data_IF_660771720221
#
_entry.id   IF_660771720221
#
_cell.length_a   1.000
_cell.length_b   1.000
_cell.length_c   1.000
_cell.angle_alpha   90.00
_cell.angle_beta   90.00
_cell.angle_gamma   90.00
#
_symmetry.space_group_name_H-M   'P 1'
#
loop_
_entity.id
_entity.type
_entity.pdbx_description
1 polymer ?
#
# COMPACT_ATOMS: atom_id res chain seq x y z
N UNK A 1 -23.79 -26.09 -3.93
CA UNK A 1 -23.85 -24.67 -4.52
C UNK A 1 -23.78 -23.83 -3.20
N UNK A 2 -22.18 -23.05 -3.24
CA UNK A 2 -22.27 -21.90 -2.47
C UNK A 2 -22.03 -20.32 -2.81
N UNK A 3 -22.91 -19.28 -2.35
CA UNK A 3 -22.46 -18.03 -2.47
C UNK A 3 -22.28 -17.28 -1.37
N UNK A 4 -22.20 -16.14 -1.82
CA UNK A 4 -21.71 -14.67 -0.75
C UNK A 4 -22.69 -14.69 -0.28
N UNK A 5 -22.97 -14.34 0.78
CA UNK A 5 -24.34 -13.58 1.79
C UNK A 5 -23.65 -12.19 2.01
N UNK A 6 -24.49 -10.88 1.46
CA UNK A 6 -24.13 -9.59 1.61
C UNK A 6 -24.73 -9.06 3.33
N UNK A 7 -25.67 -10.06 3.80
CA UNK A 7 -26.11 -9.89 5.19
C UNK A 7 -25.12 -10.37 6.27
N UNK A 8 -24.48 -11.27 5.65
CA UNK A 8 -23.89 -11.84 7.40
C UNK A 8 -22.15 -12.01 6.75
N UNK A 9 -21.68 -11.12 5.50
CA UNK A 9 -20.84 -11.40 4.93
C UNK A 9 -19.75 -12.27 4.78
N UNK A 10 -20.55 -13.39 4.39
CA UNK A 10 -19.79 -14.60 4.66
C UNK A 10 -20.16 -15.74 3.28
N UNK A 11 -19.43 -16.46 2.92
CA UNK A 11 -19.76 -17.65 1.86
C UNK A 11 -20.35 -18.69 2.73
N UNK A 12 -21.81 -18.91 1.59
CA UNK A 12 -22.55 -20.15 2.86
C UNK A 12 -22.65 -21.30 1.99
N UNK A 13 -22.02 -22.13 2.90
CA UNK A 13 -21.14 -23.76 2.17
C UNK A 13 -22.47 -24.82 3.32
N UNK A 14 -22.54 -26.26 2.53
CA UNK A 14 -23.50 -27.05 2.86
C UNK A 14 -23.01 -27.70 4.35
N UNK A 15 -21.94 -26.79 5.01
CA UNK A 15 -21.18 -27.51 6.50
C UNK A 15 -21.24 -25.50 6.93
N UNK A 16 -21.57 -24.68 6.94
CA UNK A 16 -21.54 -23.44 7.75
C UNK A 16 -21.33 -22.66 6.93
N UNK A 17 -21.37 -21.41 7.55
CA UNK A 17 -20.91 -19.63 6.75
C UNK A 17 -19.48 -19.86 7.21
N UNK A 18 -18.25 -19.61 5.85
CA UNK A 18 -17.03 -19.09 6.36
C UNK A 18 -16.75 -17.90 5.41
N UNK A 19 -16.27 -16.81 6.19
CA UNK A 19 -15.72 -15.76 5.75
C UNK A 19 -14.09 -15.53 6.10
N UNK A 20 -13.50 -14.38 5.43
CA UNK A 20 -12.06 -14.09 5.33
C UNK A 20 -11.90 -13.61 6.74
N UNK A 21 -10.53 -14.13 7.71
CA UNK A 21 -10.79 -13.54 9.49
C UNK A 21 -9.37 -12.58 9.34
N UNK A 22 -9.70 -11.89 10.08
CA UNK A 22 -8.10 -11.41 10.55
C UNK A 22 -7.15 -11.80 10.55
N UNK A 23 -7.46 -13.22 11.30
CA UNK A 23 -5.97 -14.25 11.62
C UNK A 23 -5.64 -15.07 9.86
N UNK A 24 -6.78 -15.29 9.31
CA UNK A 24 -6.50 -15.93 8.01
C UNK A 24 -6.05 -14.56 7.10
N UNK A 25 -5.98 -13.62 7.38
CA UNK A 25 -5.21 -12.28 6.62
C UNK A 25 -3.84 -12.66 7.17
N UNK A 26 -3.74 -12.18 8.46
CA UNK A 26 -2.21 -12.57 9.12
C UNK A 26 -1.36 -13.57 8.23
N UNK A 27 -1.92 -15.02 8.49
CA UNK A 27 -1.15 -16.14 7.74
C UNK A 27 -0.82 -16.04 6.40
N UNK A 28 -1.91 -15.65 5.41
CA UNK A 28 -1.82 -15.66 4.11
C UNK A 28 -1.32 -14.44 3.53
N UNK A 29 -1.09 -13.27 3.97
CA UNK A 29 -0.17 -12.24 3.34
C UNK A 29 0.47 -11.09 4.52
N UNK A 30 0.79 -11.48 6.31
CA UNK A 30 1.76 -11.35 6.98
C UNK A 30 0.99 -9.78 7.48
N UNK A 31 0.12 -9.49 7.03
CA UNK A 31 -0.36 -8.53 7.62
C UNK A 31 -0.40 -8.47 9.69
N UNK A 32 -0.24 -7.52 10.51
CA UNK A 32 -0.46 -7.44 11.45
C UNK A 32 -1.68 -7.55 11.80
N UNK A 33 -2.40 -8.33 12.85
CA UNK A 33 -3.81 -8.20 13.08
C UNK A 33 -4.17 -7.49 14.24
N UNK A 34 -3.04 -6.84 15.02
CA UNK A 34 -3.10 -6.01 16.19
C UNK A 34 -1.67 -5.15 16.30
N UNK A 35 -1.82 -4.16 16.93
CA UNK A 35 -1.21 -3.25 17.14
C UNK A 35 -1.69 -1.30 17.05
N UNK A 36 -0.97 -0.29 16.95
CA UNK A 36 -1.58 0.81 17.13
C UNK A 36 -2.61 0.72 15.57
N UNK A 37 -3.99 1.48 16.44
CA UNK A 37 -4.94 1.43 15.53
C UNK A 37 -4.51 2.84 13.87
N UNK A 38 -4.97 1.96 12.34
CA UNK A 38 -4.91 2.61 11.45
C UNK A 38 -5.77 3.54 11.90
N UNK A 39 -6.02 4.74 11.89
CA UNK A 39 -6.72 5.77 12.19
C UNK A 39 -6.15 7.07 10.87
N UNK A 40 -6.68 7.07 10.17
CA UNK A 40 -6.44 8.00 9.05
C UNK A 40 -6.41 9.64 9.57
N UNK A 41 -7.15 9.67 10.51
CA UNK A 41 -7.11 11.28 11.30
C UNK A 41 -5.93 11.12 12.67
N UNK A 42 -5.45 9.93 12.94
CA UNK A 42 -4.03 10.11 13.87
C UNK A 42 -3.32 10.42 13.80
N UNK A 43 -2.99 10.17 12.22
CA UNK A 43 -1.65 10.81 12.19
C UNK A 43 -1.84 11.99 11.64
N UNK A 44 -2.11 13.05 12.31
CA UNK A 44 -2.41 14.18 13.22
C UNK A 44 -0.91 14.37 13.85
N UNK A 45 0.03 13.01 14.63
CA UNK A 45 1.29 12.64 14.91
C UNK A 45 2.44 13.75 14.38
N UNK A 46 2.72 14.02 14.66
CA UNK A 46 4.17 15.19 14.16
C UNK A 46 5.37 13.71 13.51
N UNK A 47 4.74 13.65 12.02
CA UNK A 47 5.93 12.68 11.39
C UNK A 47 6.53 13.22 11.00
N UNK A 48 8.10 13.01 10.83
CA UNK A 48 9.55 14.29 10.30
C UNK A 48 9.50 14.19 8.77
N UNK A 49 8.37 13.65 8.39
CA UNK A 49 8.25 13.76 6.99
C UNK A 49 7.03 14.19 6.14
N UNK A 50 7.15 15.59 5.48
CA UNK A 50 5.66 16.26 4.80
C UNK A 50 5.51 15.55 3.71
N UNK A 51 5.31 14.67 3.33
CA UNK A 51 5.20 13.81 2.22
C UNK A 51 4.43 14.70 0.75
N UNK A 52 3.04 15.35 1.29
CA UNK A 52 2.44 16.28 0.76
C UNK A 52 3.53 17.17 -0.13
N UNK A 53 4.33 18.15 0.46
CA UNK A 53 5.23 19.06 0.26
C UNK A 53 6.52 18.23 -0.40
N UNK A 54 6.85 17.89 0.11
CA UNK A 54 7.93 17.12 -0.99
C UNK A 54 7.85 16.96 -2.36
N UNK A 55 6.47 16.37 -2.27
CA UNK A 55 5.91 15.85 -4.21
C UNK A 55 5.62 16.78 -4.87
N UNK A 56 4.88 18.19 -4.03
CA UNK A 56 4.69 19.39 -4.54
C UNK A 56 6.17 20.33 -5.31
N UNK A 57 6.79 20.11 -4.23
CA UNK A 57 8.07 20.40 -4.77
C UNK A 57 8.73 19.56 -6.02
N UNK A 58 8.98 18.72 -5.96
CA UNK A 58 9.30 17.30 -7.07
C UNK A 58 8.50 17.57 -8.14
N UNK A 59 7.37 18.08 -8.24
CA UNK A 59 6.79 18.08 -9.12
C UNK A 59 6.23 19.66 -9.73
N UNK A 60 7.03 20.86 -9.34
CA UNK A 60 7.37 21.90 -9.56
C UNK A 60 7.78 21.90 -11.31
N UNK A 61 6.82 22.19 -12.25
CA UNK A 61 7.55 22.37 -13.92
C UNK A 61 7.13 21.20 -14.59
N UNK A 62 6.02 19.66 -13.92
CA UNK A 62 5.65 18.64 -14.38
C UNK A 62 4.35 18.35 -14.61
N UNK A 63 3.82 17.57 -15.53
CA UNK A 63 2.50 17.74 -15.64
C UNK A 63 1.66 17.35 -14.08
N UNK A 64 0.55 17.96 -13.52
CA UNK A 64 -0.52 17.76 -12.56
C UNK A 64 -1.24 16.69 -12.34
N UNK A 65 -0.89 15.92 -13.17
CA UNK A 65 -1.77 14.51 -13.48
C UNK A 65 -1.04 13.35 -13.77
N UNK A 66 0.34 12.78 -12.40
CA UNK A 66 1.24 11.65 -12.47
C UNK A 66 -0.14 10.58 -11.80
N UNK A 67 -0.26 9.62 -13.39
CA UNK A 67 -1.01 8.55 -13.46
C UNK A 67 0.09 7.70 -12.56
N UNK A 68 -0.14 6.09 -12.19
CA UNK A 68 0.56 5.11 -11.66
C UNK A 68 2.32 5.19 -11.97
N UNK A 69 2.39 4.84 -13.47
CA UNK A 69 2.98 5.10 -14.33
C UNK A 69 4.23 6.47 -14.13
N UNK A 70 3.48 7.49 -14.62
CA UNK A 70 4.11 8.30 -14.26
C UNK A 70 4.57 8.66 -12.85
N UNK A 71 4.19 8.50 -11.88
CA UNK A 71 4.96 8.63 -10.45
C UNK A 71 6.13 7.26 -10.26
N UNK A 72 5.84 5.97 -10.84
CA UNK A 72 7.10 5.39 -11.26
C UNK A 72 8.07 6.15 -11.77
N UNK A 73 7.95 6.77 -13.25
CA UNK A 73 8.82 7.22 -13.69
C UNK A 73 9.50 8.68 -12.93
N UNK A 74 8.90 9.59 -12.08
CA UNK A 74 9.09 10.35 -11.40
C UNK A 74 10.61 10.04 -10.20
N UNK A 75 9.82 9.03 -9.52
CA UNK A 75 10.84 8.20 -9.07
C UNK A 75 11.96 7.46 -9.24
N UNK A 76 12.10 6.40 -10.37
CA UNK A 76 12.86 6.28 -10.88
C UNK A 76 13.77 7.02 -11.85
N UNK A 77 13.32 7.98 -12.53
CA UNK A 77 13.95 9.00 -13.58
C UNK A 77 14.72 9.91 -12.52
N UNK A 78 14.20 10.08 -11.29
CA UNK A 78 14.32 11.12 -10.59
C UNK A 78 15.92 10.47 -9.69
N UNK A 79 16.33 9.53 -10.04
CA UNK A 79 17.57 8.56 -9.13
C UNK A 79 18.33 8.95 -10.19
N UNK A 80 18.20 9.07 -11.56
CA UNK A 80 19.31 9.74 -12.46
C UNK A 80 20.07 10.30 -12.69
N UNK A 81 19.06 11.80 -12.02
CA UNK A 81 19.52 13.50 -12.20
C UNK A 81 20.43 13.48 -11.35
N UNK A 82 20.30 13.42 -10.61
CA UNK A 82 21.60 13.79 -9.21
C UNK A 82 22.65 13.02 -9.44
N UNK A 83 22.92 12.39 -10.77
CA UNK A 83 24.22 12.01 -10.66
C UNK A 83 25.20 13.18 -11.16
N UNK A 84 24.71 14.21 -11.84
CA UNK A 84 25.82 14.85 -12.54
C UNK A 84 25.50 16.35 -12.14
N UNK A 85 25.82 16.74 -11.10
CA UNK A 85 25.92 18.35 -11.00
C UNK A 85 26.51 18.71 -9.43
N UNK A 86 27.52 18.11 -8.80
CA UNK A 86 28.29 18.17 -7.91
C UNK A 86 29.24 16.78 -7.60
N UNK A 87 30.32 17.27 -8.57
CA UNK A 87 31.84 17.31 -8.19
C UNK A 87 32.62 17.80 -9.32
N UNK A 88 32.94 19.20 -9.48
CA UNK A 88 34.26 19.13 -9.93
C UNK A 88 35.57 19.28 -9.09
N UNK A 89 36.58 18.57 -9.62
CA UNK A 89 38.12 18.78 -9.64
C UNK A 89 38.55 17.81 -8.28
N UNK A 90 39.53 17.10 -7.72
CA UNK A 90 40.21 16.24 -8.29
C UNK A 90 40.87 15.15 -7.13
N UNK A 91 41.03 14.22 -7.95
CA UNK A 91 42.40 13.61 -7.74
C UNK A 91 42.10 11.76 -7.41
N UNK A 92 42.80 10.83 -7.84
CA UNK A 92 42.94 9.28 -8.10
C UNK A 92 43.03 9.22 -6.69
N UNK A 93 42.15 8.01 -6.07
CA UNK A 93 42.22 5.92 -6.07
C UNK A 93 41.05 5.55 -5.78
N UNK A 94 41.63 4.50 -6.69
CA UNK A 94 40.60 3.44 -7.27
C UNK A 94 40.63 2.88 -5.23
N UNK A 95 39.15 1.76 -5.95
CA UNK A 95 38.63 0.49 -4.92
C UNK A 95 37.20 0.44 -5.64
N UNK A 96 36.82 -0.28 -6.06
CA UNK A 96 35.36 -0.68 -6.59
C UNK A 96 34.68 -0.97 -5.82
N UNK A 97 34.00 0.29 -5.58
CA UNK A 97 33.00 0.49 -4.03
C UNK A 97 31.69 0.24 -5.22
N UNK A 98 30.94 -1.05 -4.84
CA UNK A 98 29.55 -1.40 -5.36
C UNK A 98 28.29 -0.27 -4.37
N UNK A 99 28.44 0.63 -5.42
CA UNK A 99 27.73 1.79 -4.89
C UNK A 99 26.14 1.06 -4.14
N UNK A 100 25.78 0.75 -3.27
CA UNK A 100 24.55 0.75 -2.67
C UNK A 100 23.83 2.23 -3.16
N UNK A 101 22.86 2.57 -3.70
CA UNK A 101 22.15 3.76 -4.08
C UNK A 101 21.35 3.84 -2.77
N UNK A 102 21.61 4.09 -1.58
CA UNK A 102 20.77 4.65 -0.43
C UNK A 102 19.45 5.47 -0.90
N UNK A 103 18.47 4.77 -0.52
CA UNK A 103 17.01 5.11 -0.87
C UNK A 103 16.74 5.93 0.17
N UNK A 104 16.32 7.02 -0.24
CA UNK A 104 16.16 8.19 0.68
C UNK A 104 14.94 8.41 1.68
N UNK A 105 14.59 8.70 2.86
CA UNK A 105 12.82 8.27 3.38
C UNK A 105 11.83 8.77 2.66
N UNK A 106 12.38 10.11 2.09
CA UNK A 106 10.81 10.41 0.87
C UNK A 106 10.82 9.41 0.06
N UNK A 107 11.53 8.79 -0.55
CA UNK A 107 11.45 7.77 -1.83
C UNK A 107 10.57 6.68 -1.25
N UNK A 108 11.07 6.29 0.35
CA UNK A 108 10.41 5.26 1.52
C UNK A 108 8.77 5.48 1.42
N UNK A 109 8.87 6.54 1.69
CA UNK A 109 7.42 7.28 2.13
C UNK A 109 6.65 6.97 1.17
N UNK A 110 6.95 7.89 -0.37
CA UNK A 110 5.97 7.84 -1.48
C UNK A 110 5.87 6.67 -2.05
N UNK A 111 6.93 5.44 -1.63
CA UNK A 111 6.94 3.90 -2.56
C UNK A 111 5.47 3.56 -1.36
N UNK A 112 5.85 3.62 -0.33
CA UNK A 112 4.49 2.81 0.63
C UNK A 112 3.10 3.87 0.36
N UNK A 113 3.06 4.91 -0.18
CA UNK A 113 1.66 5.60 -0.84
C UNK A 113 1.07 5.06 -1.88
N UNK A 114 2.07 4.94 -2.77
CA UNK A 114 1.72 4.09 -3.95
C UNK A 114 1.66 2.52 -3.78
N UNK A 115 1.90 1.89 -3.10
CA UNK A 115 1.94 0.21 -2.32
C UNK A 115 0.53 0.31 -1.83
N UNK A 116 0.18 1.19 -0.76
CA UNK A 116 -0.96 1.56 -0.03
C UNK A 116 -2.25 1.80 -1.60
N UNK A 117 -2.19 2.31 -2.24
CA UNK A 117 -3.09 2.90 -2.95
C UNK A 117 -3.51 1.80 -3.90
N UNK A 118 -2.39 0.89 -4.94
CA UNK A 118 -2.35 0.54 -5.63
C UNK A 118 -2.64 -1.19 -5.18
N UNK A 119 -1.92 -1.40 -3.93
CA UNK A 119 -2.37 -2.98 -4.11
C UNK A 119 -2.84 -2.89 -2.57
N UNK A 120 -3.05 -2.40 -1.66
CA UNK A 120 -3.65 -1.90 -0.16
C UNK A 120 -5.05 -1.94 -0.24
N UNK A 121 -5.38 -1.00 -0.92
CA UNK A 121 -6.44 -0.29 -1.22
C UNK A 121 -7.28 -0.68 -2.49
N UNK A 122 -6.58 -0.83 -3.25
CA UNK A 122 -6.75 -1.14 -4.97
C UNK A 122 -7.57 -0.03 -5.38
N UNK A 123 -7.23 1.52 -4.97
CA UNK A 123 -8.39 2.76 -5.33
C UNK A 123 -8.05 2.44 -6.97
N UNK A 124 -9.44 2.85 -7.12
CA UNK A 124 -10.05 2.91 -8.94
C UNK A 124 -9.31 4.38 -9.63
N UNK A 125 -9.11 5.45 -8.37
CA UNK A 125 -7.89 6.27 -9.01
C UNK A 125 -6.39 5.37 -9.69
N UNK A 126 -6.58 5.99 -11.23
CA UNK A 126 -5.21 6.04 -11.80
C UNK A 126 -3.94 6.30 -11.01
N UNK A 127 -3.72 7.45 -9.80
CA UNK A 127 -3.16 8.04 -9.49
C UNK A 127 -2.94 7.67 -7.52
N UNK A 128 -1.90 8.04 -7.28
CA UNK A 128 -1.95 7.86 -5.62
C UNK A 128 -2.77 8.95 -5.05
N UNK A 129 -3.29 8.58 -4.06
CA UNK A 129 -4.23 9.81 -3.74
C UNK A 129 -3.67 10.07 -1.79
N UNK A 130 -4.18 11.66 -1.93
CA UNK A 130 -2.96 12.07 -1.34
C UNK A 130 -3.74 12.17 0.50
N UNK A 131 -4.83 11.09 0.34
CA UNK A 131 -5.71 10.52 1.68
C UNK A 131 -4.66 9.51 2.21
N UNK A 132 -4.09 9.10 1.76
CA UNK A 132 -3.14 8.26 1.98
C UNK A 132 -1.63 8.42 2.40
N UNK A 133 -0.97 9.80 2.31
CA UNK A 133 -0.12 9.88 2.71
C UNK A 133 -0.02 9.83 4.09
N UNK A 134 -0.45 10.83 5.19
CA UNK A 134 -0.46 10.43 6.13
C UNK A 134 0.01 8.65 6.81
N UNK A 135 -0.74 7.80 6.40
CA UNK A 135 -0.74 6.81 6.31
C UNK A 135 0.67 6.08 6.02
N UNK A 136 0.91 6.41 4.39
CA UNK A 136 2.09 6.29 4.42
C UNK A 136 3.47 6.81 5.24
N UNK A 137 3.25 8.14 5.53
CA UNK A 137 4.44 8.69 6.39
C UNK A 137 4.70 7.76 8.00
N UNK A 138 4.07 8.06 8.32
CA UNK A 138 3.24 7.10 9.34
C UNK A 138 4.09 5.43 9.80
N UNK A 139 3.98 4.58 8.28
CA UNK A 139 4.26 3.63 7.83
C UNK A 139 6.04 3.71 8.10
N UNK A 140 6.38 4.81 6.82
CA UNK A 140 7.95 4.76 6.93
C UNK A 140 8.61 5.75 8.19
N UNK A 141 7.64 6.36 9.23
CA UNK A 141 8.46 6.69 10.72
C UNK A 141 9.22 5.66 11.16
N UNK A 142 10.52 5.55 11.69
CA UNK A 142 11.02 5.32 12.43
C UNK A 142 10.22 4.79 13.88
N UNK A 143 9.65 5.62 14.59
CA UNK A 143 8.99 5.04 15.57
C UNK A 143 7.93 3.70 15.32
N UNK A 144 7.14 3.76 14.41
CA UNK A 144 6.26 2.63 13.90
C UNK A 144 7.11 1.24 13.46
N UNK A 145 8.82 1.82 12.76
CA UNK A 145 9.48 0.70 12.60
C UNK A 145 10.41 -0.05 13.80
N UNK A 146 10.65 0.89 14.66
CA UNK A 146 11.31 0.40 15.85
C UNK A 146 10.11 -0.12 17.10
N UNK A 147 9.45 0.28 17.29
CA UNK A 147 7.92 0.01 17.93
C UNK A 147 7.90 -1.43 18.11
N UNK A 148 7.78 -1.79 19.68
CA UNK A 148 6.93 -3.23 19.35
C UNK A 148 5.35 -3.71 18.89
N UNK A 149 5.09 -2.33 18.60
CA UNK A 149 3.50 -2.63 18.63
C UNK A 149 3.24 -1.98 16.78
N UNK A 150 3.51 -3.64 16.13
CA UNK A 150 3.11 -2.12 14.43
C UNK A 150 1.83 -1.82 14.35
N UNK A 151 1.93 -0.91 12.78
CA UNK A 151 0.74 -0.77 12.58
C UNK A 151 -0.59 -1.99 12.34
N UNK A 152 -1.46 -2.03 12.82
CA UNK A 152 -2.54 -2.96 12.68
C UNK A 152 -3.18 -2.82 11.36
N UNK A 153 -2.57 -2.95 9.66
CA UNK A 153 -3.00 -2.84 8.71
C UNK A 153 -4.05 -4.01 8.96
N UNK A 154 -4.05 -5.32 9.17
CA UNK A 154 -5.20 -6.28 8.92
C UNK A 154 -6.63 -5.75 9.15
N UNK A 155 -7.06 -5.23 10.19
CA UNK A 155 -8.76 -4.47 10.02
C UNK A 155 -8.51 -3.76 9.28
N UNK A 156 -7.84 -2.71 8.73
CA UNK A 156 -8.19 -1.64 7.97
C UNK A 156 -8.04 -2.58 6.18
N UNK A 157 -7.31 -3.49 6.02
CA UNK A 157 -7.04 -4.16 4.73
C UNK A 157 -8.37 -5.10 4.45
N UNK A 158 -9.49 -5.69 5.97
CA UNK A 158 -9.91 -6.59 5.60
C UNK A 158 -11.33 -5.60 5.83
N UNK A 159 -11.69 -4.10 6.14
CA UNK A 159 -12.33 -3.57 6.22
C UNK A 159 -12.59 -2.71 4.45
N UNK A 160 -11.75 -2.70 3.57
CA UNK A 160 -11.82 -2.48 2.43
C UNK A 160 -12.24 -3.86 1.83
N UNK A 161 -11.12 -5.03 1.90
CA UNK A 161 -12.25 -6.36 1.33
C UNK A 161 -13.85 -6.31 1.57
N UNK A 162 -14.24 -6.39 2.38
CA UNK A 162 -15.75 -6.81 2.61
C UNK A 162 -16.34 -5.53 2.11
N UNK A 163 -16.06 -4.18 1.98
CA UNK A 163 -16.54 -3.26 1.32
C UNK A 163 -16.71 -3.39 -0.34
N UNK A 164 -15.49 -3.79 -0.78
CA UNK A 164 -15.50 -4.35 -2.30
C UNK A 164 -16.37 -5.63 -2.54
N UNK A 165 -16.12 -6.56 -1.65
CA UNK A 165 -16.97 -8.00 -1.81
C UNK A 165 -18.60 -7.45 -1.39
N UNK A 166 -19.04 -6.36 -0.82
CA UNK A 166 -20.05 -6.18 -0.71
C UNK A 166 -20.97 -5.45 -2.00
N UNK A 167 -20.22 -4.08 -2.25
CA UNK A 167 -20.46 -4.26 -3.83
C UNK A 167 -20.46 -5.12 -4.93
N UNK A 168 -19.57 -5.81 -4.83
CA UNK A 168 -19.89 -6.84 -5.96
C UNK A 168 -21.12 -8.32 -6.19
N UNK A 169 -21.90 -8.03 -4.62
CA UNK A 169 -22.93 -8.92 -4.59
C UNK A 169 -23.83 -7.95 -5.01
N UNK A 170 -23.66 -6.41 -4.65
CA UNK A 170 -25.06 -5.80 -4.09
C UNK A 170 -25.16 -5.03 -6.02
N UNK A 171 -24.30 -4.88 -6.26
CA UNK A 171 -23.83 -4.01 -7.95
C UNK A 171 -23.33 -4.57 -9.01
N UNK A 172 -23.01 -5.98 -8.44
CA UNK A 172 -22.59 -6.83 -10.01
C UNK A 172 -20.76 -6.43 -10.08
N UNK A 173 -19.61 -7.56 -10.55
CA UNK A 173 -18.68 -7.56 -10.84
C UNK A 173 -18.33 -5.91 -11.45
N UNK A 174 -17.73 -5.37 -10.98
CA UNK A 174 -17.05 -4.00 -11.78
C UNK A 174 -15.38 -3.76 -11.51
N UNK A 175 -14.43 -3.84 -13.13
CA UNK A 175 -13.36 -4.13 -12.85
C UNK A 175 -13.33 -2.09 -12.25
N UNK A 176 -14.10 -1.44 -11.72
CA UNK A 176 -13.66 -0.08 -11.23
C UNK A 176 -14.64 -0.07 -9.69
N UNK A 177 -14.52 -0.96 -8.72
CA UNK A 177 -14.68 -1.11 -7.79
C UNK A 177 -13.06 -1.34 -7.15
N UNK A 178 -13.26 -0.53 -5.78
CA UNK A 178 -11.95 -0.40 -4.99
C UNK A 178 -11.69 -1.97 -3.88
N UNK A 179 -10.89 -2.20 -4.05
CA UNK A 179 -10.61 -3.07 -2.75
C UNK A 179 -10.17 -4.26 -3.36
N UNK A 180 -8.92 -5.15 -2.72
CA UNK A 180 -8.16 -6.18 -2.65
C UNK A 180 -8.46 -7.29 -2.92
N UNK A 181 -9.52 -7.61 -4.14
CA UNK A 181 -10.21 -9.10 -3.98
C UNK A 181 -9.08 -9.94 -4.82
N UNK A 182 -7.91 -9.49 -4.89
CA UNK A 182 -6.69 -10.79 -4.74
C UNK A 182 -6.65 -11.04 -3.71
N UNK A 183 -7.03 -10.73 -2.20
CA UNK A 183 -6.81 -11.32 -1.39
C UNK A 183 -8.26 -12.79 -0.93
N UNK A 184 -9.52 -12.02 -1.44
CA UNK A 184 -10.43 -12.82 -1.39
C UNK A 184 -9.44 -13.76 -2.11
N UNK A 185 -9.60 -13.90 -3.31
CA UNK A 185 -9.16 -14.38 -4.72
C UNK A 185 -8.03 -16.06 -3.81
N UNK A 186 -7.31 -15.38 -3.56
CA UNK A 186 -5.88 -15.49 -2.38
C UNK A 186 -6.29 -16.88 -1.35
N UNK A 187 -7.29 -16.24 -0.68
CA UNK A 187 -7.78 -16.96 0.49
C UNK A 187 -9.34 -18.10 0.05
N UNK A 188 -9.36 -18.09 -0.93
CA UNK A 188 -10.44 -19.20 -1.35
C UNK A 188 -9.52 -19.92 -1.77
N UNK A 189 -7.67 -19.52 -2.92
CA UNK A 189 -7.35 -21.03 -2.82
C UNK A 189 -6.28 -21.53 -1.48
N UNK A 190 -6.50 -21.43 -0.68
CA UNK A 190 -5.88 -21.79 0.34
C UNK A 190 -7.03 -22.31 1.23
N UNK A 191 -8.15 -22.44 1.53
CA UNK A 191 -9.26 -23.09 1.76
C UNK A 191 -10.20 -24.40 0.68
N UNK A 192 -9.87 -24.09 -0.32
CA UNK A 192 -10.21 -24.82 -1.48
C UNK A 192 -9.24 -25.11 -2.68
N UNK A 193 -8.27 -26.15 -1.99
CA UNK A 193 -7.55 -26.26 -3.08
C UNK A 193 -8.16 -27.52 -4.17
N UNK A 194 -9.17 -27.82 -4.04
CA UNK A 194 -9.66 -29.00 -5.17
C UNK A 194 -10.34 -28.17 -6.29
N UNK A 195 -10.34 -26.78 -6.14
CA UNK A 195 -10.66 -26.15 -6.64
C UNK A 195 -9.58 -25.81 -7.83
N UNK A 196 -8.01 -26.07 -7.80
CA UNK A 196 -7.18 -25.51 -8.73
C UNK A 196 -7.12 -26.31 -9.89
#
# INVERSE_FOLDING_TARGET
MCFWSSQTNSLELQFGALSPTLIDKAAIIGLPPHGQVVDIVFAEGKCDIDLGCELRDRTKGRPAVANFNTWIEVFINGLGNKSLDSIGSLEEKGESQQETMEVTHVEHAAFLAFWICKFLVCTTSKKVNVEYYKLAEALASKEVQESDQPLALGPFVLAHLYRCLHHCVTEGLNPNWSGPLWIFQLWLHTYFPSFR
#
